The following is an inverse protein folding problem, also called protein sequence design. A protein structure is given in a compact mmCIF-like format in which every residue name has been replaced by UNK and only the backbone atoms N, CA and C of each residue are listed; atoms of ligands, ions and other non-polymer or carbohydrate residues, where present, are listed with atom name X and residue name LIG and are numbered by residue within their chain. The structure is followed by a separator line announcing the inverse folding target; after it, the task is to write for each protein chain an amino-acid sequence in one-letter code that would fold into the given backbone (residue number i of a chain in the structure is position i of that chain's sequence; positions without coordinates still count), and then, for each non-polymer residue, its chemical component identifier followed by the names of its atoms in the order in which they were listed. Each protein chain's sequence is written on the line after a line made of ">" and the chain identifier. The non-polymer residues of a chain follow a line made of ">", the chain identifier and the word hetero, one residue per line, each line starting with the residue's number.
data_IF_976677830910
#
_entry.id   IF_976677830910
#
_cell.length_a   1.000
_cell.length_b   1.000
_cell.length_c   1.000
_cell.angle_alpha   90.00
_cell.angle_beta   90.00
_cell.angle_gamma   90.00
#
_symmetry.space_group_name_H-M   'P 1'
#
loop_
_entity.id
_entity.type
_entity.pdbx_description
1 polymer ?
#
# COMPACT_ATOMS: atom_id res chain seq x y z
N UNK A 1 19.47 -1.29 2.95
CA UNK A 1 19.01 -2.43 2.47
C UNK A 1 18.27 -2.57 3.94
N UNK A 2 17.13 -3.02 3.68
CA UNK A 2 16.34 -3.25 4.95
C UNK A 2 16.80 -4.93 5.29
N UNK A 3 17.55 -5.35 6.17
CA UNK A 3 17.72 -7.02 6.65
C UNK A 3 16.17 -6.91 6.81
N UNK A 4 15.88 -8.71 7.02
CA UNK A 4 15.19 -9.53 7.87
C UNK A 4 14.09 -9.03 8.71
N UNK A 5 15.15 -8.67 9.85
CA UNK A 5 14.64 -7.79 10.53
C UNK A 5 13.95 -6.49 11.11
N UNK A 6 14.14 -6.06 10.13
CA UNK A 6 13.23 -4.45 9.36
C UNK A 6 12.14 -4.66 9.17
N UNK A 7 11.47 -5.63 8.66
CA UNK A 7 10.12 -5.62 8.24
C UNK A 7 9.47 -6.17 9.10
N UNK A 8 7.92 -4.82 9.51
CA UNK A 8 7.24 -5.03 10.35
C UNK A 8 5.78 -6.02 10.21
N UNK A 9 5.46 -5.61 9.07
CA UNK A 9 4.52 -6.62 8.12
C UNK A 9 4.78 -6.61 6.83
N UNK A 10 4.26 -7.98 6.31
CA UNK A 10 4.54 -8.05 4.58
C UNK A 10 3.28 -9.02 4.63
N UNK A 11 2.29 -8.66 3.53
CA UNK A 11 1.40 -9.06 2.91
C UNK A 11 1.43 -9.43 1.36
N UNK A 12 0.09 -10.58 0.90
CA UNK A 12 -0.25 -10.34 -0.35
C UNK A 12 -1.35 -10.11 -0.09
N UNK A 13 -2.93 -9.22 -0.91
CA UNK A 13 -3.67 -8.78 -0.27
C UNK A 13 -4.57 -8.51 -2.11
N UNK A 14 -6.00 -8.22 -1.56
CA UNK A 14 -6.70 -8.18 -3.22
C UNK A 14 -7.14 -6.23 -2.61
N UNK A 15 -7.29 -5.31 -3.64
CA UNK A 15 -7.85 -4.15 -4.04
C UNK A 15 -9.59 -4.41 -3.32
N UNK A 16 -9.94 -4.43 -2.44
CA UNK A 16 -11.57 -4.02 -2.33
C UNK A 16 -12.08 -2.55 -2.77
N UNK A 17 -12.10 -1.96 -2.76
CA UNK A 17 -12.53 -0.61 -2.84
C UNK A 17 -11.65 0.43 -3.08
N UNK A 18 -12.06 0.87 -4.50
CA UNK A 18 -11.25 2.13 -4.77
C UNK A 18 -12.21 3.47 -4.72
N UNK A 19 -12.33 4.26 -4.24
CA UNK A 19 -13.26 5.41 -3.96
C UNK A 19 -12.65 6.80 -3.96
N UNK A 20 -13.61 7.79 -4.43
CA UNK A 20 -13.31 9.49 -4.88
C UNK A 20 -13.04 9.74 -3.36
N UNK A 21 -12.11 10.34 -3.04
CA UNK A 21 -11.94 11.58 -1.92
C UNK A 21 -12.54 13.01 -2.65
N UNK A 22 -13.40 14.20 -1.46
CA UNK A 22 -13.41 15.20 -1.80
C UNK A 22 -12.50 15.93 -2.49
N UNK A 23 -10.84 15.92 -2.07
CA UNK A 23 -10.30 16.57 -2.27
C UNK A 23 -9.44 15.54 -4.05
N UNK A 24 -9.58 16.74 -4.83
CA UNK A 24 -9.49 16.56 -6.11
C UNK A 24 -8.43 15.26 -6.51
N UNK A 25 -8.54 14.33 -7.59
CA UNK A 25 -7.71 13.36 -7.97
C UNK A 25 -7.15 12.25 -6.86
N UNK A 26 -7.91 12.52 -5.49
CA UNK A 26 -7.34 11.45 -4.52
C UNK A 26 -8.25 10.71 -4.52
N UNK A 27 -7.83 9.02 -4.14
CA UNK A 27 -8.84 8.15 -3.98
C UNK A 27 -8.38 7.37 -2.24
N UNK A 28 -8.92 7.09 -1.98
CA UNK A 28 -8.59 5.69 -1.11
C UNK A 28 -8.92 4.74 -1.27
N UNK A 29 -7.44 3.69 -1.83
CA UNK A 29 -7.55 2.61 -1.65
C UNK A 29 -7.94 1.37 -0.36
N UNK A 30 -8.51 0.54 -0.61
CA UNK A 30 -8.81 -0.31 0.24
C UNK A 30 -8.14 -1.98 -0.39
N UNK A 31 -7.14 -2.47 0.77
CA UNK A 31 -6.60 -3.79 0.41
C UNK A 31 -6.52 -4.56 1.68
N UNK A 32 -7.45 -5.48 1.21
CA UNK A 32 -8.00 -6.98 2.28
C UNK A 32 -6.70 -7.70 1.92
N UNK A 33 -6.13 -8.69 2.78
CA UNK A 33 -5.02 -9.65 3.17
C UNK A 33 -5.84 -11.14 2.51
N UNK A 34 -5.16 -11.76 2.00
CA UNK A 34 -5.52 -13.36 1.03
C UNK A 34 -6.06 -13.72 2.61
N UNK A 35 -5.66 -13.31 3.47
CA UNK A 35 -5.83 -14.81 4.95
C UNK A 35 -7.02 -13.98 5.90
N UNK A 36 -7.48 -12.47 5.41
CA UNK A 36 -8.08 -11.58 6.49
C UNK A 36 -7.37 -11.30 7.67
N UNK A 37 -6.28 -11.27 7.80
CA UNK A 37 -4.80 -11.12 8.64
C UNK A 37 -5.11 -9.20 8.77
N UNK A 38 -5.48 -8.81 7.59
CA UNK A 38 -5.18 -7.38 7.52
C UNK A 38 -5.51 -6.72 6.25
N UNK A 39 -6.68 -5.19 7.05
CA UNK A 39 -6.67 -4.68 5.89
C UNK A 39 -6.32 -2.99 6.31
N UNK A 40 -5.89 -2.43 4.92
CA UNK A 40 -5.07 -1.21 4.43
C UNK A 40 -6.05 -0.83 4.04
N UNK A 41 -6.11 0.94 4.31
CA UNK A 41 -6.18 1.59 3.60
C UNK A 41 -5.56 2.87 3.71
N UNK A 42 -5.13 3.24 2.41
CA UNK A 42 -4.34 4.72 1.86
C UNK A 42 -4.68 5.43 0.59
N UNK A 43 -4.19 6.68 0.89
CA UNK A 43 -4.72 7.43 0.08
C UNK A 43 -4.08 7.40 -1.28
N UNK A 44 -3.79 7.86 -2.30
CA UNK A 44 -3.40 7.72 -3.29
C UNK A 44 -3.80 8.85 -4.32
N UNK A 45 -3.01 9.43 -4.90
CA UNK A 45 -2.98 10.66 -5.88
C UNK A 45 -3.04 10.12 -7.45
N UNK A 46 -4.06 10.24 -8.46
CA UNK A 46 -4.36 9.33 -9.50
C UNK A 46 -3.25 9.50 -10.52
N UNK A 47 -2.30 10.41 -10.47
CA UNK A 47 -1.03 10.91 -11.49
C UNK A 47 -0.34 10.04 -10.72
N UNK A 48 0.02 9.59 -9.79
CA UNK A 48 1.29 8.53 -8.94
C UNK A 48 0.78 7.40 -8.81
N UNK A 49 -0.32 6.71 -8.52
CA UNK A 49 -0.57 5.41 -8.70
C UNK A 49 -2.33 5.37 -8.62
N UNK A 50 -2.76 4.71 -9.82
CA UNK A 50 -4.56 4.05 -9.53
C UNK A 50 -4.50 2.53 -9.46
N UNK A 51 -5.12 2.29 -8.81
CA UNK A 51 -4.75 0.67 -8.40
C UNK A 51 -6.80 0.23 -9.03
N UNK A 52 -6.81 -0.91 -9.14
CA UNK A 52 -8.15 -1.22 -9.74
C UNK A 52 -8.79 -2.37 -8.74
N UNK A 53 -10.15 -2.21 -8.29
CA UNK A 53 -10.51 -3.45 -7.72
C UNK A 53 -10.39 -4.96 -8.15
N UNK A 54 -10.10 -5.59 -7.36
CA UNK A 54 -9.81 -6.67 -8.18
C UNK A 54 -8.23 -6.84 -8.20
N UNK A 55 -7.26 -6.01 -8.56
CA UNK A 55 -6.00 -6.00 -8.36
C UNK A 55 -5.40 -6.73 -7.37
N UNK A 56 -3.91 -7.40 -7.19
CA UNK A 56 -3.41 -8.27 -6.53
C UNK A 56 -2.27 -7.00 -5.83
N UNK A 57 -1.88 -7.02 -4.97
CA UNK A 57 -0.84 -6.41 -4.49
C UNK A 57 0.23 -7.28 -3.10
N UNK A 58 1.38 -7.00 -3.45
CA UNK A 58 2.15 -7.25 -2.18
C UNK A 58 2.50 -5.92 -1.40
N UNK A 59 2.04 -5.93 0.01
CA UNK A 59 2.41 -4.72 0.81
C UNK A 59 3.32 -4.98 1.65
N UNK A 60 4.79 -4.23 1.95
CA UNK A 60 5.40 -4.12 2.51
C UNK A 60 5.50 -2.99 3.51
N UNK A 61 5.34 -3.56 4.96
CA UNK A 61 5.61 -1.87 5.91
C UNK A 61 6.76 -2.62 6.30
N UNK A 62 8.03 -1.21 6.74
CA UNK A 62 9.42 -1.66 7.32
C UNK A 62 10.01 -0.38 7.47
N UNK A 63 11.02 -0.16 8.80
CA UNK A 63 11.29 0.62 9.23
C UNK A 63 12.38 1.44 8.80
N UNK A 64 13.07 0.59 7.69
CA UNK A 64 13.91 1.36 5.94
C UNK A 64 13.43 1.41 5.11
N UNK A 65 13.37 1.18 4.15
CA UNK A 65 13.34 1.82 2.84
C UNK A 65 13.60 0.67 2.21
N UNK A 66 12.91 -0.52 1.86
CA UNK A 66 12.40 -1.67 1.32
C UNK A 66 13.46 -2.32 0.00
N UNK A 67 13.18 -3.39 -0.39
CA UNK A 67 13.72 -3.24 -2.10
C UNK A 67 12.19 -3.26 -2.97
N UNK A 68 12.64 -2.32 -3.52
CA UNK A 68 11.53 -1.81 -4.52
C UNK A 68 12.23 -2.11 -6.20
N UNK A 69 11.80 -2.33 -6.98
CA UNK A 69 11.52 -1.78 -8.58
C UNK A 69 11.38 -0.76 -9.12
N UNK A 70 12.00 0.39 -9.30
CA UNK A 70 12.02 1.94 -9.80
C UNK A 70 10.89 1.41 -10.77
N UNK A 71 10.07 2.48 -10.63
CA UNK A 71 8.83 2.82 -12.11
C UNK A 71 7.76 1.85 -11.71
N UNK A 72 8.03 0.31 -10.70
CA UNK A 72 7.23 -0.17 -11.07
C UNK A 72 6.39 -0.28 -9.33
N UNK A 73 6.72 0.12 -8.18
CA UNK A 73 6.22 -0.21 -7.12
C UNK A 73 6.10 1.67 -6.39
N UNK A 74 5.14 1.29 -5.79
CA UNK A 74 4.60 2.75 -4.91
C UNK A 74 5.28 2.74 -3.88
N UNK A 75 6.34 3.37 -3.37
CA UNK A 75 6.90 3.62 -2.03
C UNK A 75 6.77 4.83 -1.46
N UNK A 76 6.26 4.98 0.07
CA UNK A 76 5.99 6.04 0.85
C UNK A 76 6.61 6.14 1.90
N UNK A 77 7.39 7.03 2.41
CA UNK A 77 7.65 6.99 3.82
C UNK A 77 6.44 7.79 4.85
N UNK A 78 6.35 7.02 5.27
CA UNK A 78 5.21 7.30 6.87
C UNK A 78 5.42 7.46 8.01
N UNK A 79 5.08 8.54 9.25
CA UNK A 79 5.56 8.55 10.95
C UNK A 79 4.09 7.55 10.94
N UNK A 80 4.52 6.71 12.51
CA UNK A 80 3.47 5.90 13.33
C UNK A 80 2.97 6.77 14.17
N UNK A 81 1.42 7.18 13.58
CA UNK A 81 0.68 7.81 15.31
C UNK A 81 -0.27 7.15 15.49
N UNK A 82 -0.39 7.02 17.18
CA UNK A 82 -1.18 6.09 17.47
C UNK A 82 -2.62 7.01 18.48
#
# INVERSE_FOLDING_TARGET
>A
MAGEGDVVVSFEGEVREVRKQLIPRMYVTAVESSDGSYRMEFDTHEELVLYREGERLRVTVARSVPEYREGEDYVVHATLVS
#
